data_IF_787081655038
#
_entry.id   IF_787081655038
#
_cell.length_a   1.000
_cell.length_b   1.000
_cell.length_c   1.000
_cell.angle_alpha   90.00
_cell.angle_beta   90.00
_cell.angle_gamma   90.00
#
_symmetry.space_group_name_H-M   'P 1'
#
loop_
_entity.id
_entity.type
_entity.pdbx_description
1 polymer ?
#
# COMPACT_ATOMS: atom_id res chain seq x y z
N UNK A 1 -2.22 -12.17 0.47
CA UNK A 1 -3.32 -11.53 1.33
C UNK A 1 -3.88 -10.26 -0.05
N UNK A 2 -4.88 -9.82 -0.26
CA UNK A 2 -5.17 -8.95 -1.09
C UNK A 2 -5.53 -7.56 -0.44
N UNK A 3 -5.71 -6.36 -1.26
CA UNK A 3 -6.41 -5.18 -0.70
C UNK A 3 -6.28 -5.01 -2.39
N UNK A 4 -7.37 -3.43 -2.15
CA UNK A 4 -7.95 -2.43 -3.10
C UNK A 4 -7.04 -1.68 -3.17
N UNK A 5 -7.14 -1.33 -4.84
CA UNK A 5 -6.34 -0.46 -5.18
C UNK A 5 -7.27 1.25 -4.87
N UNK A 6 -6.71 2.55 -4.39
CA UNK A 6 -7.64 3.50 -4.19
C UNK A 6 -7.37 4.25 -5.62
N UNK A 7 -6.66 4.09 -6.51
CA UNK A 7 -6.69 4.96 -7.27
C UNK A 7 -7.43 4.22 -8.55
N UNK A 8 -7.23 3.38 -9.27
CA UNK A 8 -8.17 2.16 -10.36
C UNK A 8 -9.06 1.57 -9.39
N UNK A 9 -9.09 1.33 -8.41
CA UNK A 9 -10.07 0.10 -7.62
C UNK A 9 -9.66 -1.35 -8.44
N UNK A 10 -8.52 -1.29 -8.67
CA UNK A 10 -8.17 -2.75 -9.10
C UNK A 10 -7.67 -3.50 -7.84
N UNK A 11 -7.08 -4.65 -8.06
CA UNK A 11 -6.53 -5.77 -7.30
C UNK A 11 -4.87 -5.63 -6.46
N UNK A 12 -4.75 -5.50 -5.70
CA UNK A 12 -2.88 -5.38 -5.58
C UNK A 12 -2.90 -6.91 -4.80
N UNK A 13 -2.13 -7.48 -5.19
CA UNK A 13 -1.60 -8.32 -4.25
C UNK A 13 -0.66 -8.26 -3.01
N UNK A 14 -1.02 -8.62 -2.00
CA UNK A 14 0.42 -8.33 -1.38
C UNK A 14 1.11 -9.79 -0.42
N UNK A 15 2.26 -10.09 -0.47
CA UNK A 15 2.54 -11.32 0.38
C UNK A 15 2.26 -11.23 1.99
N UNK A 16 1.74 -12.66 2.10
CA UNK A 16 1.52 -12.81 3.46
C UNK A 16 2.37 -12.29 4.68
N UNK A 17 3.92 -12.43 4.37
CA UNK A 17 5.00 -12.41 5.42
C UNK A 17 5.36 -10.34 5.17
N UNK A 18 4.58 -9.91 4.27
CA UNK A 18 4.44 -8.46 4.28
C UNK A 18 4.39 -7.90 5.68
N UNK A 19 5.09 -6.85 5.72
CA UNK A 19 5.49 -6.10 6.91
C UNK A 19 5.00 -4.86 7.20
N UNK A 20 4.86 -3.99 7.96
CA UNK A 20 4.57 -2.31 8.16
C UNK A 20 5.65 -1.79 7.74
N UNK A 21 5.28 -0.80 6.42
CA UNK A 21 6.65 0.02 5.98
C UNK A 21 6.78 -0.88 4.82
N UNK A 22 6.20 -1.63 4.65
CA UNK A 22 6.48 -2.68 3.31
C UNK A 22 5.81 -1.71 1.48
N UNK A 23 6.85 -1.33 0.80
CA UNK A 23 6.20 -0.72 -0.48
C UNK A 23 5.39 -2.14 -1.36
N UNK A 24 4.36 -1.81 -2.04
CA UNK A 24 4.16 -2.28 -2.81
C UNK A 24 3.16 -1.61 -3.52
N UNK A 25 3.14 -2.29 -5.27
CA UNK A 25 2.62 -1.18 -6.33
C UNK A 25 1.81 -2.23 -6.98
N UNK A 26 0.68 -1.16 -7.79
CA UNK A 26 -0.34 -1.76 -8.36
C UNK A 26 -0.42 -1.93 -9.51
N UNK A 27 -0.21 -3.63 -10.46
CA UNK A 27 -0.20 -3.89 -11.31
C UNK A 27 -1.13 -2.93 -12.52
N UNK A 28 -1.97 -2.39 -12.01
CA UNK A 28 -2.75 -1.44 -13.26
C UNK A 28 -2.70 -0.53 -13.35
N UNK A 29 -2.44 0.10 -12.67
CA UNK A 29 -1.91 1.96 -12.64
C UNK A 29 -0.51 2.12 -12.54
N UNK A 30 0.33 1.57 -11.69
CA UNK A 30 1.61 1.45 -11.33
C UNK A 30 1.59 2.22 -10.33
N UNK A 31 0.73 2.59 -9.31
CA UNK A 31 1.24 3.37 -8.42
C UNK A 31 1.71 2.58 -7.09
N UNK A 32 2.79 3.23 -6.48
CA UNK A 32 3.32 3.15 -5.22
C UNK A 32 2.38 3.34 -3.75
N UNK A 33 2.35 2.15 -3.42
CA UNK A 33 1.78 2.35 -1.62
C UNK A 33 3.08 1.80 -0.76
N UNK A 34 2.25 2.19 0.68
CA UNK A 34 3.45 1.57 1.42
C UNK A 34 2.47 1.21 2.62
N UNK A 35 3.08 0.30 3.00
CA UNK A 35 1.61 -0.74 4.40
C UNK A 35 2.05 -0.09 5.29
N UNK A 36 0.60 0.71 5.83
CA UNK A 36 1.02 1.51 6.92
C UNK A 36 0.51 0.52 8.45
N UNK A 37 -0.59 -0.05 7.90
CA UNK A 37 -0.69 -0.77 9.14
C UNK A 37 -0.96 -2.64 8.58
N UNK A 38 -1.14 -3.24 9.39
CA UNK A 38 -2.24 -4.79 9.05
C UNK A 38 -2.60 -5.34 10.27
N UNK A 39 -4.00 -5.81 10.17
CA UNK A 39 -4.58 -6.18 10.99
C UNK A 39 -5.65 -7.06 10.53
N UNK A 40 -5.45 -8.35 11.39
CA UNK A 40 -6.35 -9.35 11.08
C UNK A 40 -6.85 -9.66 9.38
N UNK A 41 -5.43 -9.94 8.71
CA UNK A 41 -5.18 -10.09 7.23
C UNK A 41 -6.10 -8.94 6.06
N UNK A 42 -6.31 -7.74 7.13
CA UNK A 42 -6.13 -6.76 6.41
C UNK A 42 -5.16 -5.55 6.26
N UNK A 43 -4.84 -4.89 5.33
CA UNK A 43 -3.22 -4.29 4.90
C UNK A 43 -4.29 -2.83 4.58
N UNK A 44 -3.81 -1.87 5.46
CA UNK A 44 -4.02 0.00 4.89
C UNK A 44 -2.59 0.45 4.32
N UNK A 45 -3.07 1.03 3.29
CA UNK A 45 -2.08 1.19 2.45
C UNK A 45 -1.70 3.06 2.50
N UNK A 46 -1.17 3.16 2.14
CA UNK A 46 -0.98 4.89 1.78
C UNK A 46 -0.26 5.20 0.66
N UNK A 47 -0.18 5.89 -0.25
CA UNK A 47 0.28 6.96 -1.26
C UNK A 47 1.86 7.00 -0.89
N UNK A 48 3.00 6.50 -1.69
CA UNK A 48 4.04 7.03 -1.34
C UNK A 48 4.58 8.10 -1.16
N UNK A 49 4.63 8.89 -2.12
CA UNK A 49 3.88 10.03 -2.11
C UNK A 49 3.82 10.75 -1.04
N UNK A 50 2.57 10.94 0.06
CA UNK A 50 2.23 11.79 0.88
C UNK A 50 3.10 11.32 1.49
N UNK A 51 3.64 9.97 1.92
CA UNK A 51 4.56 10.05 3.25
C UNK A 51 5.62 10.88 2.72
N UNK A 52 6.14 10.91 1.76
CA UNK A 52 7.50 11.74 1.77
C UNK A 52 7.25 13.24 2.28
N UNK A 53 5.90 13.61 1.90
CA UNK A 53 6.12 15.15 2.21
C UNK A 53 5.27 15.23 3.71
N UNK A 54 5.06 14.43 4.17
CA UNK A 54 4.43 14.48 5.44
C UNK A 54 6.03 15.03 6.18
N UNK A 55 7.14 14.21 5.62
CA UNK A 55 8.41 14.54 6.43
C UNK A 55 8.92 16.11 6.66
N UNK A 56 8.21 16.74 5.59
CA UNK A 56 8.43 18.03 5.60
C UNK A 56 8.66 18.64 7.28
N UNK A 57 7.99 18.21 7.88
CA UNK A 57 7.89 19.09 8.64
C UNK A 57 8.56 19.02 9.83
#
# INVERSE_FOLDING_TARGET
>A
MKTSCESCGGEINVPEDVIKGEIVSCPDCGNEYEIVEIKNGQVSLKTAEEIGEDWGE
#
